data_IF_761777762757
#
_entry.id   IF_761777762757
#
_cell.length_a   1.000
_cell.length_b   1.000
_cell.length_c   1.000
_cell.angle_alpha   90.00
_cell.angle_beta   90.00
_cell.angle_gamma   90.00
#
_symmetry.space_group_name_H-M   'P 1'
#
loop_
_entity.id
_entity.type
_entity.pdbx_description
1 polymer ?
#
# COMPACT_ATOMS: atom_id res chain seq x y z
N UNK A 1 17.47 -6.34 -11.05
CA UNK A 1 18.74 -6.89 -10.12
C UNK A 1 18.58 -7.98 -10.17
N UNK A 2 19.46 -8.77 -10.55
CA UNK A 2 19.84 -10.03 -9.87
C UNK A 2 20.53 -10.11 -8.68
N UNK A 3 20.15 -10.98 -7.46
CA UNK A 3 20.71 -11.39 -6.32
C UNK A 3 20.71 -13.05 -6.40
N UNK A 4 22.85 -13.24 -6.13
CA UNK A 4 23.24 -14.65 -5.98
C UNK A 4 23.82 -14.69 -4.65
N UNK A 5 23.77 -13.95 -3.27
CA UNK A 5 24.05 -13.76 -2.11
C UNK A 5 23.54 -13.03 -1.33
N UNK A 6 22.27 -13.35 -0.70
CA UNK A 6 21.85 -12.69 0.21
C UNK A 6 21.09 -13.87 1.00
N UNK A 7 20.32 -13.14 2.31
CA UNK A 7 19.99 -14.03 2.93
C UNK A 7 18.33 -14.11 2.61
N UNK A 8 17.92 -15.21 2.54
CA UNK A 8 16.14 -15.28 2.16
C UNK A 8 15.05 -15.86 3.72
N UNK A 9 14.48 -14.68 3.54
CA UNK A 9 13.45 -14.99 4.74
C UNK A 9 12.48 -15.27 4.45
N UNK A 10 12.15 -16.70 4.89
CA UNK A 10 11.25 -17.78 4.52
C UNK A 10 10.37 -17.95 5.45
N UNK A 11 9.25 -17.18 4.87
CA UNK A 11 7.35 -17.53 5.83
C UNK A 11 6.55 -18.53 5.31
N UNK A 12 6.97 -19.45 4.04
CA UNK A 12 6.38 -20.50 3.55
C UNK A 12 6.58 -22.01 4.05
N UNK A 13 7.74 -22.00 4.62
CA UNK A 13 8.84 -23.46 5.02
C UNK A 13 7.73 -24.15 6.20
N UNK A 14 7.50 -23.11 7.19
CA UNK A 14 6.84 -23.69 8.14
C UNK A 14 5.91 -22.26 8.32
N UNK A 15 4.53 -22.23 8.66
CA UNK A 15 3.88 -21.51 9.02
C UNK A 15 3.75 -20.72 10.13
N UNK A 16 4.35 -21.48 11.14
CA UNK A 16 4.64 -20.70 12.80
C UNK A 16 5.97 -19.90 13.12
N UNK A 17 6.90 -20.53 11.69
CA UNK A 17 8.62 -19.75 11.93
C UNK A 17 8.88 -19.08 11.21
N UNK A 18 9.87 -18.20 11.08
CA UNK A 18 10.16 -17.55 10.08
C UNK A 18 11.74 -18.21 10.05
N UNK A 19 12.38 -18.34 9.12
CA UNK A 19 13.57 -18.68 8.93
C UNK A 19 14.12 -18.23 8.14
N UNK A 20 15.24 -17.98 8.49
CA UNK A 20 16.62 -17.16 7.39
C UNK A 20 17.49 -18.25 7.55
N UNK A 21 17.92 -18.09 5.76
CA UNK A 21 18.92 -18.74 5.20
C UNK A 21 19.46 -18.07 3.84
N UNK A 22 21.20 -18.72 3.83
CA UNK A 22 21.76 -18.16 2.57
C UNK A 22 21.25 -18.46 1.46
N UNK A 23 20.08 -17.15 0.58
CA UNK A 23 19.89 -17.98 -1.05
C UNK A 23 20.71 -19.23 -1.48
N UNK A 24 19.86 -19.97 -2.04
CA UNK A 24 20.55 -21.30 -3.01
C UNK A 24 19.90 -21.26 -4.13
N UNK A 25 20.35 -20.46 -4.93
CA UNK A 25 19.64 -20.52 -6.61
C UNK A 25 19.61 -19.05 -6.77
N UNK A 26 18.81 -18.46 -7.28
CA UNK A 26 18.54 -17.26 -8.22
C UNK A 26 17.74 -16.60 -7.52
N UNK A 27 17.22 -14.74 -6.94
CA UNK A 27 16.76 -14.12 -6.96
C UNK A 27 16.87 -13.14 -7.77
N UNK A 28 15.73 -12.51 -8.14
CA UNK A 28 15.83 -11.08 -9.05
C UNK A 28 14.23 -10.19 -8.61
N UNK A 29 14.46 -9.14 -9.45
CA UNK A 29 13.60 -7.79 -8.96
C UNK A 29 13.52 -7.30 -10.25
N UNK A 30 12.69 -7.37 -11.13
CA UNK A 30 12.54 -6.32 -11.66
C UNK A 30 11.52 -5.05 -11.80
N UNK A 31 11.84 -3.44 -11.75
CA UNK A 31 10.47 -3.28 -11.57
C UNK A 31 10.56 -1.93 -12.46
N UNK A 32 9.57 -1.91 -13.46
CA UNK A 32 9.45 -0.80 -14.15
C UNK A 32 8.16 0.43 -13.63
N UNK A 33 8.89 1.51 -13.66
CA UNK A 33 7.63 2.91 -13.48
C UNK A 33 7.90 3.74 -14.24
N UNK A 34 6.83 4.41 -14.69
CA UNK A 34 6.76 5.55 -15.14
C UNK A 34 5.53 6.28 -14.70
N UNK A 35 6.84 7.71 -14.69
CA UNK A 35 5.44 8.83 -14.29
C UNK A 35 4.70 9.92 -15.45
N UNK A 36 4.01 10.30 -15.13
CA UNK A 36 4.09 11.59 -16.16
C UNK A 36 2.87 12.99 -15.66
N UNK A 37 3.26 14.20 -15.84
CA UNK A 37 2.17 15.32 -15.37
C UNK A 37 2.36 16.28 -15.97
N UNK A 38 0.64 16.79 -16.04
CA UNK A 38 0.70 17.62 -17.16
C UNK A 38 -0.53 19.13 -16.64
N UNK A 39 -0.23 20.10 -16.90
CA UNK A 39 -1.28 21.00 -16.46
C UNK A 39 -1.70 21.48 -17.70
N UNK A 40 -3.26 20.60 -17.66
CA UNK A 40 -4.33 20.75 -18.46
C UNK A 40 -4.88 22.20 -18.85
N UNK A 41 -4.98 23.43 -17.73
CA UNK A 41 -5.26 24.60 -18.16
C UNK A 41 -5.05 25.14 -16.43
N UNK A 42 -5.02 26.64 -16.82
CA UNK A 42 -4.24 27.39 -15.18
C UNK A 42 -4.95 26.91 -13.98
N UNK A 43 -4.04 26.35 -13.36
CA UNK A 43 -4.25 26.32 -12.07
C UNK A 43 -4.88 24.51 -11.68
N UNK A 44 -4.79 23.78 -12.89
CA UNK A 44 -5.37 22.25 -13.17
C UNK A 44 -4.30 21.46 -13.51
N UNK A 45 -3.56 20.22 -11.98
CA UNK A 45 -2.22 19.46 -13.24
C UNK A 45 -3.02 18.00 -12.38
N UNK A 46 -2.66 17.14 -13.47
CA UNK A 46 -3.26 15.98 -13.40
C UNK A 46 -1.67 14.95 -13.43
N UNK A 47 -1.66 14.62 -12.50
CA UNK A 47 -0.06 13.92 -12.45
C UNK A 47 -0.55 12.03 -12.30
N UNK A 48 0.09 10.90 -13.30
CA UNK A 48 0.21 9.68 -13.12
C UNK A 48 1.43 9.07 -13.26
N UNK A 49 0.78 7.94 -12.79
CA UNK A 49 2.23 7.14 -12.14
C UNK A 49 1.70 5.28 -12.20
N UNK A 50 2.58 4.74 -12.74
CA UNK A 50 2.47 3.90 -12.93
C UNK A 50 3.60 2.44 -12.83
N UNK A 51 3.73 1.81 -11.86
CA UNK A 51 4.62 0.74 -11.50
C UNK A 51 4.45 -0.66 -11.45
N UNK A 52 5.15 -1.32 -12.17
CA UNK A 52 4.74 -2.99 -12.11
C UNK A 52 6.06 -3.79 -11.55
N UNK A 53 5.98 -4.79 -10.81
CA UNK A 53 6.99 -5.00 -9.77
C UNK A 53 7.11 -6.88 -10.15
N UNK A 54 7.78 -7.25 -10.99
CA UNK A 54 8.10 -8.87 -10.64
C UNK A 54 9.53 -9.18 -9.98
N UNK A 55 9.04 -10.02 -8.72
CA UNK A 55 10.25 -10.20 -7.96
C UNK A 55 9.77 -11.71 -7.69
N UNK A 56 11.12 -12.54 -7.75
CA UNK A 56 10.90 -13.95 -7.36
C UNK A 56 12.28 -14.32 -6.81
N UNK A 57 12.05 -14.88 -5.83
CA UNK A 57 13.63 -15.42 -5.01
C UNK A 57 12.98 -17.31 -4.95
N UNK A 58 13.96 -17.88 -5.04
CA UNK A 58 14.31 -19.45 -5.18
C UNK A 58 14.22 -19.71 -3.27
N UNK A 59 13.46 -20.55 -2.84
CA UNK A 59 12.75 -21.22 -1.80
C UNK A 59 12.89 -22.58 -1.84
N UNK A 60 14.29 -23.05 -0.86
CA UNK A 60 14.13 -24.54 -0.51
C UNK A 60 14.76 -25.18 -2.18
N UNK A 61 15.34 -24.63 -3.33
CA UNK A 61 15.49 -25.14 -4.86
C UNK A 61 13.56 -24.88 -5.42
N UNK A 62 12.93 -24.18 -4.72
CA UNK A 62 11.98 -23.52 -5.79
C UNK A 62 11.75 -22.23 -6.05
N UNK A 63 11.57 -21.96 -7.27
CA UNK A 63 11.36 -20.41 -7.42
C UNK A 63 9.79 -19.93 -7.57
N UNK A 64 9.74 -19.12 -6.71
CA UNK A 64 8.35 -18.28 -6.93
C UNK A 64 8.39 -16.72 -6.16
N UNK A 65 6.69 -15.88 -6.29
CA UNK A 65 7.18 -14.47 -6.04
C UNK A 65 6.97 -14.87 -4.64
N UNK A 66 7.96 -13.11 -4.86
CA UNK A 66 7.96 -12.77 -3.48
C UNK A 66 6.78 -12.05 -2.94
N UNK A 67 6.44 -13.08 -1.50
CA UNK A 67 4.96 -12.78 -0.36
C UNK A 67 5.19 -11.42 -0.33
N UNK A 68 3.97 -10.93 0.00
CA UNK A 68 3.14 -9.72 0.45
C UNK A 68 3.82 -8.48 -0.62
N UNK A 69 4.26 -9.06 -2.07
CA UNK A 69 4.40 -7.82 -2.94
C UNK A 69 3.30 -7.55 -3.89
N UNK A 70 3.26 -6.65 -4.13
CA UNK A 70 2.10 -6.03 -4.92
C UNK A 70 2.59 -6.37 -6.63
N UNK A 71 1.79 -6.53 -7.49
CA UNK A 71 2.15 -6.84 -8.85
C UNK A 71 2.50 -5.53 -9.64
N UNK A 72 1.40 -4.80 -9.04
CA UNK A 72 1.76 -3.49 -9.90
C UNK A 72 0.53 -2.35 -8.72
N UNK A 73 1.17 -1.16 -8.86
CA UNK A 73 0.78 0.43 -8.53
C UNK A 73 0.46 0.91 -9.37
N UNK A 74 -0.64 1.67 -9.01
CA UNK A 74 -1.27 2.95 -9.74
C UNK A 74 -1.43 3.98 -8.84
N UNK A 75 -1.09 5.44 -9.63
CA UNK A 75 -1.66 6.56 -8.84
C UNK A 75 -1.53 7.56 -9.51
N UNK A 76 -2.92 8.55 -9.45
CA UNK A 76 -3.58 9.10 -10.29
C UNK A 76 -4.04 10.51 -9.06
N UNK A 77 -2.93 11.70 -8.83
CA UNK A 77 -3.12 12.87 -8.29
C UNK A 77 -3.81 14.03 -9.40
N UNK A 78 -4.70 14.73 -8.97
CA UNK A 78 -5.67 15.67 -9.51
C UNK A 78 -5.58 16.89 -8.83
N UNK A 79 -4.81 17.92 -9.06
CA UNK A 79 -4.71 19.35 -8.36
C UNK A 79 -5.11 19.85 -9.02
N UNK A 80 -6.35 21.36 -8.47
CA UNK A 80 -7.00 22.27 -9.09
C UNK A 80 -6.69 23.52 -7.68
N UNK A 81 -5.94 24.74 -8.47
CA UNK A 81 -6.34 25.73 -7.59
C UNK A 81 -7.13 26.93 -7.98
N UNK A 82 -7.34 27.36 -7.84
CA UNK A 82 -8.55 28.93 -7.90
C UNK A 82 -7.82 29.65 -8.31
N UNK A 83 -8.08 30.86 -9.59
CA UNK A 83 -7.50 31.74 -9.54
C UNK A 83 -7.38 32.53 -8.10
N UNK A 84 -5.99 33.19 -8.10
CA UNK A 84 -6.13 34.03 -6.86
C UNK A 84 -5.22 33.32 -5.98
N UNK A 85 -5.29 31.83 -6.20
CA UNK A 85 -5.05 30.85 -4.68
C UNK A 85 -5.24 30.54 -3.71
N UNK A 86 -7.02 31.42 -3.43
CA UNK A 86 -8.06 30.76 -2.53
C UNK A 86 -8.35 29.85 -2.29
N UNK A 87 -8.24 28.55 -2.97
CA UNK A 87 -9.19 27.28 -2.85
C UNK A 87 -8.16 26.63 -3.81
N UNK A 88 -7.60 25.68 -3.09
CA UNK A 88 -6.74 24.58 -3.78
C UNK A 88 -7.73 23.11 -3.34
N UNK A 89 -8.32 22.27 -4.20
CA UNK A 89 -8.81 21.19 -4.12
C UNK A 89 -7.92 19.51 -4.67
N UNK A 90 -7.39 18.99 -3.61
CA UNK A 90 -6.32 17.96 -4.63
C UNK A 90 -7.68 16.74 -4.26
N UNK A 91 -6.88 15.45 -5.30
CA UNK A 91 -7.91 14.24 -5.17
C UNK A 91 -6.60 13.12 -5.40
N UNK A 92 -6.38 12.03 -5.21
CA UNK A 92 -5.79 11.09 -5.34
C UNK A 92 -6.19 9.52 -5.53
N UNK A 93 -6.25 9.17 -6.60
CA UNK A 93 -6.39 7.52 -6.44
C UNK A 93 -5.30 6.93 -6.77
N UNK A 94 -4.85 5.63 -5.68
CA UNK A 94 -3.88 4.61 -5.78
C UNK A 94 -4.91 3.41 -6.24
N UNK A 95 -4.20 2.81 -6.91
CA UNK A 95 -4.69 1.34 -7.01
C UNK A 95 -3.42 0.44 -6.37
N UNK A 96 -3.95 -0.17 -5.77
CA UNK A 96 -2.70 -1.48 -5.90
C UNK A 96 -3.23 -2.65 -6.06
N UNK A 97 -2.22 -3.61 -6.30
CA UNK A 97 -2.28 -4.86 -7.41
C UNK A 97 -2.04 -5.48 -6.23
N UNK A 98 -3.07 -6.81 -6.15
CA UNK A 98 -3.03 -8.13 -5.92
C UNK A 98 -1.70 -8.57 -5.82
N UNK A 99 -1.03 -9.90 -5.00
CA UNK A 99 -0.13 -10.37 -4.82
C UNK A 99 -0.23 -11.74 -4.35
N UNK A 100 1.15 -12.38 -4.33
CA UNK A 100 0.97 -13.35 -3.41
C UNK A 100 0.78 -13.59 -1.92
N UNK A 101 0.62 -14.32 -0.98
CA UNK A 101 0.79 -14.50 0.35
C UNK A 101 1.96 -15.74 0.76
N UNK A 102 2.10 -15.53 2.27
CA UNK A 102 2.95 -16.48 2.11
C UNK A 102 1.64 -18.14 2.09
N UNK A 103 2.63 -19.46 2.64
CA UNK A 103 1.96 -20.45 2.33
C UNK A 103 0.93 -20.78 3.94
N UNK A 104 -0.30 -20.80 3.65
CA UNK A 104 -1.63 -20.70 4.65
C UNK A 104 -1.28 -22.30 5.14
N UNK A 105 -1.76 -22.32 6.30
CA UNK A 105 -1.71 -23.46 7.24
C UNK A 105 -3.52 -23.51 7.73
N UNK A 106 -3.55 -24.92 7.53
CA UNK A 106 -5.16 -25.40 8.12
C UNK A 106 -5.47 -25.06 9.57
N UNK A 107 -6.58 -24.44 9.87
CA UNK A 107 -7.11 -24.27 11.13
C UNK A 107 -7.97 -25.55 11.64
N UNK A 108 -7.79 -25.51 13.17
CA UNK A 108 -8.74 -27.16 13.65
C UNK A 108 -9.70 -26.74 13.46
N UNK A 109 -10.97 -25.95 12.09
CA UNK A 109 -11.98 -26.32 11.74
C UNK A 109 -11.78 -26.63 10.21
N UNK A 110 -10.66 -26.88 9.77
CA UNK A 110 -10.13 -27.38 8.34
C UNK A 110 -10.35 -26.40 7.21
N UNK A 111 -10.24 -25.08 8.26
CA UNK A 111 -10.69 -23.97 6.56
C UNK A 111 -9.23 -23.46 7.01
N UNK A 112 -8.27 -22.92 5.50
CA UNK A 112 -7.24 -22.36 5.41
C UNK A 112 -7.03 -20.65 5.86
N UNK A 113 -6.17 -20.57 7.03
CA UNK A 113 -5.54 -19.29 7.72
C UNK A 113 -5.94 -17.92 6.46
N UNK A 114 -5.28 -17.87 5.64
CA UNK A 114 -6.09 -17.07 4.96
C UNK A 114 -5.58 -17.88 2.98
N UNK A 115 -6.07 -16.91 2.27
CA UNK A 115 -5.94 -17.13 0.74
C UNK A 115 -4.60 -16.98 0.44
N UNK A 116 -4.05 -18.16 -0.76
CA UNK A 116 -2.52 -17.65 -0.97
C UNK A 116 -2.41 -17.06 -2.21
N UNK A 117 -3.55 -15.74 -2.19
CA UNK A 117 -3.11 -14.92 -2.79
C UNK A 117 -4.17 -13.66 -2.29
N UNK A 118 -3.73 -12.00 -2.10
CA UNK A 118 -4.93 -10.97 -1.98
C UNK A 118 -5.30 -10.53 -3.30
N UNK A 119 -6.41 -9.70 -3.31
CA UNK A 119 -6.96 -9.18 -4.27
C UNK A 119 -6.13 -7.90 -4.43
N UNK A 120 -6.49 -7.12 -5.75
CA UNK A 120 -6.30 -5.45 -5.49
C UNK A 120 -7.55 -4.85 -4.41
N UNK A 121 -7.03 -3.37 -4.74
CA UNK A 121 -7.70 -2.86 -4.01
C UNK A 121 -7.60 -1.01 -4.44
N UNK A 122 -8.81 -0.41 -4.11
CA UNK A 122 -7.82 1.14 -4.80
C UNK A 122 -8.33 1.98 -3.48
N UNK A 123 -8.01 2.83 -3.01
CA UNK A 123 -7.69 3.94 -1.95
C UNK A 123 -8.37 5.46 -2.53
N UNK A 124 -9.04 6.39 -2.46
CA UNK A 124 -9.63 7.55 -2.57
C UNK A 124 -9.14 8.47 -1.60
N UNK A 125 -8.52 9.82 -1.99
CA UNK A 125 -8.21 10.79 -1.12
C UNK A 125 -8.15 11.97 -1.71
N UNK A 126 -9.03 12.66 -0.70
CA UNK A 126 -9.50 13.63 -1.19
C UNK A 126 -9.36 14.93 -0.07
N UNK A 127 -9.11 16.34 -0.32
CA UNK A 127 -8.51 17.40 0.14
C UNK A 127 -9.29 18.50 -0.23
N UNK A 128 -9.92 19.98 0.57
CA UNK A 128 -10.01 21.10 0.18
C UNK A 128 -9.58 21.64 0.96
N UNK A 129 -8.91 22.86 0.46
CA UNK A 129 -8.02 24.02 1.48
C UNK A 129 -8.08 25.00 1.03
N UNK A 130 -8.70 25.64 2.12
CA UNK A 130 -8.63 27.58 1.66
C UNK A 130 -7.65 28.25 2.29
N UNK A 131 -6.94 29.28 2.26
CA UNK A 131 -6.27 29.93 1.85
C UNK A 131 -6.42 31.66 2.43
N UNK A 132 -5.93 31.95 3.43
CA UNK A 132 -6.03 32.98 3.65
C UNK A 132 -4.47 33.71 3.95
N UNK A 133 -3.86 34.74 4.34
CA UNK A 133 -3.10 35.62 3.97
C UNK A 133 -2.03 35.53 5.23
N UNK A 134 -2.49 34.62 6.17
CA UNK A 134 -1.51 33.89 7.40
C UNK A 134 -1.53 32.63 7.77
N UNK A 135 -3.12 32.06 7.18
CA UNK A 135 -3.30 30.91 7.41
C UNK A 135 -4.08 30.07 6.74
N UNK A 136 -4.00 29.14 6.34
CA UNK A 136 -5.13 28.03 5.56
C UNK A 136 -5.91 26.83 6.64
N UNK A 137 -6.80 26.80 6.11
CA UNK A 137 -8.22 25.67 7.21
C UNK A 137 -8.18 24.77 5.52
N UNK A 138 -7.79 23.39 6.16
CA UNK A 138 -8.34 22.11 5.52
C UNK A 138 -9.30 21.12 5.98
N UNK A 139 -9.96 20.90 5.05
CA UNK A 139 -10.94 19.52 5.54
C UNK A 139 -10.36 18.28 4.20
N UNK A 140 -10.09 17.03 5.12
CA UNK A 140 -10.37 16.18 4.26
C UNK A 140 -10.14 14.71 4.42
N UNK A 141 -9.95 13.78 3.68
CA UNK A 141 -10.89 12.51 3.98
C UNK A 141 -9.40 11.32 3.03
N UNK A 142 -9.20 10.16 3.91
CA UNK A 142 -8.76 9.27 3.37
C UNK A 142 -9.27 8.05 3.11
N UNK A 143 -9.07 6.89 2.37
CA UNK A 143 -9.48 5.91 1.98
C UNK A 143 -11.04 6.23 1.70
N UNK A 144 -11.15 6.94 1.05
CA UNK A 144 -13.09 7.31 1.18
C UNK A 144 -13.79 6.25 -0.02
N UNK A 145 -13.01 5.06 -0.34
CA UNK A 145 -13.51 3.88 -0.99
C UNK A 145 -14.11 3.21 0.19
N UNK A 146 -13.35 3.44 1.48
CA UNK A 146 -13.43 2.80 2.07
C UNK A 146 -13.36 1.04 2.83
N UNK A 147 -12.24 0.91 2.03
CA UNK A 147 -12.08 -0.55 1.76
C UNK A 147 -11.15 -0.85 2.80
N UNK A 148 -11.14 -2.18 2.99
CA UNK A 148 -10.68 -2.81 4.42
C UNK A 148 -10.57 -3.99 4.32
N UNK A 149 -9.30 -4.58 4.35
CA UNK A 149 -8.79 -6.22 4.69
C UNK A 149 -10.16 -7.04 5.27
N UNK A 150 -10.48 -7.92 4.98
CA UNK A 150 -10.90 -8.69 5.76
C UNK A 150 -10.26 -9.73 6.84
N UNK A 151 -10.61 -9.95 7.84
CA UNK A 151 -10.13 -10.57 8.75
C UNK A 151 -8.53 -10.92 8.68
N UNK A 152 -8.14 -9.21 9.16
CA UNK A 152 -6.50 -8.90 9.67
C UNK A 152 -6.09 -9.78 10.36
N UNK A 153 -6.92 -10.50 11.13
CA UNK A 153 -6.26 -11.19 12.30
C UNK A 153 -7.00 -12.55 12.51
N UNK A 154 -5.88 -13.47 12.23
CA UNK A 154 -5.95 -14.81 12.68
C UNK A 154 -6.25 -15.43 13.82
N UNK A 155 -7.34 -15.95 14.08
CA UNK A 155 -7.35 -16.67 15.16
C UNK A 155 -7.60 -15.83 16.58
N UNK A 156 -8.89 -14.29 15.87
CA UNK A 156 -8.98 -13.22 17.07
C UNK A 156 -9.02 -13.26 18.22
N UNK A 157 -10.52 -14.64 18.12
CA UNK A 157 -11.33 -15.09 19.33
C UNK A 157 -10.27 -15.28 20.66
N UNK A 158 -9.06 -16.02 19.97
CA UNK A 158 -8.46 -16.54 20.48
C UNK A 158 -6.66 -16.42 21.07
N UNK A 159 -6.38 -14.85 21.45
CA UNK A 159 -5.07 -14.39 20.90
C UNK A 159 -4.05 -14.85 22.23
N UNK A 160 -4.28 -15.93 22.64
CA UNK A 160 -3.25 -16.86 23.33
C UNK A 160 -2.98 -17.64 22.99
N UNK A 161 -3.97 -18.35 21.98
CA UNK A 161 -4.00 -19.44 20.93
C UNK A 161 -2.55 -19.98 20.01
N UNK A 162 -1.60 -21.30 20.08
CA UNK A 162 -0.75 -20.87 18.93
C UNK A 162 -1.10 -20.68 17.83
N UNK A 163 -2.59 -20.15 16.82
CA UNK A 163 -3.02 -20.01 15.63
C UNK A 163 -2.83 -18.30 16.08
N UNK A 164 -3.05 -17.45 17.22
CA UNK A 164 -2.89 -16.00 16.75
C UNK A 164 -2.24 -15.63 15.87
N UNK A 165 -2.34 -15.18 14.80
CA UNK A 165 -1.55 -14.30 13.98
C UNK A 165 -1.99 -12.87 13.70
N UNK A 166 -1.22 -11.87 13.90
CA UNK A 166 -1.60 -10.33 13.28
C UNK A 166 -0.90 -9.55 12.18
N UNK A 167 0.19 -10.52 11.76
CA UNK A 167 1.10 -10.48 10.69
C UNK A 167 1.15 -10.20 9.46
N UNK A 168 -0.01 -10.62 9.24
CA UNK A 168 -0.58 -11.20 7.32
C UNK A 168 -1.40 -9.78 6.92
N UNK A 169 -1.14 -8.82 7.22
CA UNK A 169 -1.44 -7.62 6.82
C UNK A 169 -1.11 -6.89 4.99
N UNK A 170 -1.84 -6.77 4.68
CA UNK A 170 -1.72 -6.77 2.83
C UNK A 170 -2.15 -5.56 2.45
N UNK A 171 -3.50 -4.91 3.32
CA UNK A 171 -4.39 -3.94 3.03
C UNK A 171 -4.72 -3.12 3.79
N UNK A 172 -5.51 -1.98 4.29
CA UNK A 172 -5.57 -1.00 5.31
C UNK A 172 -6.52 -2.25 6.12
N UNK A 173 -6.43 -1.57 7.42
CA UNK A 173 -7.23 -2.43 8.45
C UNK A 173 -8.53 -1.47 9.28
N UNK A 174 -8.31 -0.41 8.88
CA UNK A 174 -8.93 0.97 8.70
C UNK A 174 -9.65 1.24 7.48
N UNK A 175 -10.99 1.88 7.88
CA UNK A 175 -12.25 2.34 6.72
C UNK A 175 -11.38 3.88 6.69
N UNK A 176 -12.58 4.40 5.90
CA UNK A 176 -12.67 5.56 5.45
C UNK A 176 -12.34 6.42 6.57
N UNK A 177 -11.52 7.72 6.96
CA UNK A 177 -10.76 8.42 7.92
C UNK A 177 -11.24 10.23 7.35
N UNK A 178 -11.95 11.17 8.61
CA UNK A 178 -11.79 12.43 7.89
C UNK A 178 -11.44 12.77 9.11
N UNK A 179 -10.64 14.17 8.85
CA UNK A 179 -9.91 14.98 9.26
C UNK A 179 -10.01 16.40 8.46
N UNK A 180 -9.96 18.01 9.83
CA UNK A 180 -9.54 18.78 9.78
C UNK A 180 -8.27 19.79 10.42
N UNK A 181 -8.21 20.57 9.90
CA UNK A 181 -6.98 21.29 10.38
C UNK A 181 -6.19 22.36 9.80
N UNK A 182 -5.51 23.08 10.60
CA UNK A 182 -5.70 24.85 10.48
C UNK A 182 -3.87 24.51 10.23
N UNK A 183 -3.70 25.38 9.50
CA UNK A 183 -2.15 25.75 9.10
C UNK A 183 -1.50 27.40 9.12
N UNK A 184 -0.94 27.41 10.20
CA UNK A 184 -0.48 28.86 10.51
C UNK A 184 1.18 29.57 9.79
N UNK A 185 1.13 30.51 9.37
CA UNK A 185 2.20 30.63 8.57
C UNK A 185 3.10 32.05 9.39
N UNK A 186 4.38 31.61 10.31
CA UNK A 186 5.32 32.91 10.96
C UNK A 186 5.96 33.50 9.85
N UNK A 187 6.57 33.22 8.94
CA UNK A 187 7.09 33.80 7.69
C UNK A 187 6.35 35.09 7.39
N UNK A 188 6.85 36.48 7.42
CA UNK A 188 6.14 37.56 6.65
C UNK A 188 6.65 37.43 5.17
N UNK A 189 5.81 37.31 4.41
CA UNK A 189 5.94 37.43 2.82
C UNK A 189 6.13 38.73 2.79
N UNK A 190 7.38 39.44 2.53
CA UNK A 190 7.47 40.76 2.02
C UNK A 190 7.41 40.89 0.67
#
# INVERSE_FOLDING_TARGET
TDFLKQVVVDMDSNPHEVAFYNLDGRSYSHVFQVEASYPFFKGFTLTGAYRLTDAQTTYKGQRMEKPLTSKYKGLLTASYQTPLGIWQFDATLQLNGGGRMPAPYELADGQLSWERRYGSFEQLSAQVTRYFRRWSVYIGGENLTNFKQKNPIIDAANPWGGNFDSTMIWGPVHGAKAYIGIRFNLARNE
#
